data_IF_280539665846
#
_entry.id   IF_280539665846
#
_cell.length_a   1.000
_cell.length_b   1.000
_cell.length_c   1.000
_cell.angle_alpha   90.00
_cell.angle_beta   90.00
_cell.angle_gamma   90.00
#
_symmetry.space_group_name_H-M   'P 1'
#
loop_
_entity.id
_entity.type
_entity.pdbx_description
1 polymer ?
#
# COMPACT_ATOMS: atom_id res chain seq x y z
N UNK A 1 -30.55 -37.36 7.58
CA UNK A 1 -31.98 -37.83 8.26
C UNK A 1 -32.34 -36.66 7.84
N UNK A 2 -33.91 -36.92 7.47
CA UNK A 2 -34.63 -35.66 6.66
C UNK A 2 -36.04 -35.70 7.74
N UNK A 3 -36.46 -34.82 8.16
CA UNK A 3 -37.91 -34.10 8.98
C UNK A 3 -37.80 -32.92 8.78
N UNK A 4 -38.79 -32.61 7.63
CA UNK A 4 -40.35 -32.23 7.06
C UNK A 4 -40.85 -31.47 8.58
N UNK A 5 -40.99 -30.15 8.22
CA UNK A 5 -42.23 -29.33 8.85
C UNK A 5 -42.80 -28.65 8.12
N UNK A 6 -44.03 -28.58 7.50
CA UNK A 6 -45.05 -28.47 6.74
C UNK A 6 -46.03 -27.84 7.72
N UNK A 7 -46.16 -26.72 7.21
CA UNK A 7 -48.20 -26.21 6.79
C UNK A 7 -47.85 -24.27 7.47
N UNK A 8 -48.51 -23.53 6.63
CA UNK A 8 -49.89 -23.27 5.71
C UNK A 8 -50.16 -21.72 6.10
N UNK A 9 -50.33 -20.79 5.49
CA UNK A 9 -51.54 -19.96 5.78
C UNK A 9 -51.45 -18.75 4.98
N UNK A 10 -52.68 -18.65 4.03
CA UNK A 10 -53.86 -17.80 3.92
C UNK A 10 -52.89 -16.37 3.11
N UNK A 11 -52.91 -15.50 2.17
CA UNK A 11 -54.62 -15.36 1.41
C UNK A 11 -54.80 -13.90 1.92
N UNK A 12 -54.49 -12.77 1.51
CA UNK A 12 -54.59 -11.52 1.44
C UNK A 12 -54.49 -10.71 0.23
N UNK A 13 -54.99 -10.59 -0.52
CA UNK A 13 -55.71 -9.26 -1.41
C UNK A 13 -56.15 -8.54 -0.98
N UNK A 14 -55.37 -7.58 -0.83
CA UNK A 14 -56.03 -5.77 -0.78
C UNK A 14 -55.73 -5.22 -2.08
N UNK A 15 -56.69 -4.85 -3.03
CA UNK A 15 -56.49 -3.85 -3.84
C UNK A 15 -56.90 -2.68 -3.22
N UNK A 16 -55.15 -1.32 -3.17
CA UNK A 16 -55.31 -0.30 -2.32
C UNK A 16 -55.39 0.84 -4.14
N UNK A 17 -56.41 1.31 -4.08
CA UNK A 17 -55.76 2.27 -5.43
C UNK A 17 -55.15 3.44 -4.85
N UNK A 18 -53.62 3.36 -4.24
CA UNK A 18 -53.16 4.36 -4.06
C UNK A 18 -52.66 5.04 -5.34
N UNK A 19 -53.31 6.56 -5.16
CA UNK A 19 -53.27 7.52 -6.38
C UNK A 19 -51.18 7.78 -5.66
N UNK A 20 -50.11 7.72 -6.17
CA UNK A 20 -49.06 8.60 -6.17
C UNK A 20 -48.61 9.09 -7.32
N UNK A 21 -48.84 10.63 -7.26
CA UNK A 21 -48.20 11.19 -8.40
C UNK A 21 -47.21 11.46 -7.83
N UNK A 22 -45.86 10.23 -8.95
CA UNK A 22 -44.46 10.08 -8.59
C UNK A 22 -43.98 11.65 -9.99
N UNK A 23 -44.13 13.01 -8.70
CA UNK A 23 -43.16 13.72 -8.90
C UNK A 23 -41.77 12.85 -9.69
N UNK A 24 -41.54 13.04 -10.93
CA UNK A 24 -40.09 12.08 -10.97
C UNK A 24 -39.31 13.10 -10.47
N UNK A 25 -38.28 13.19 -9.87
CA UNK A 25 -37.06 14.36 -9.60
C UNK A 25 -36.53 14.19 -10.61
N UNK A 26 -36.43 15.58 -11.41
CA UNK A 26 -35.59 16.15 -12.90
C UNK A 26 -34.35 16.61 -12.42
N UNK A 27 -33.53 16.07 -11.13
CA UNK A 27 -32.52 16.42 -10.72
C UNK A 27 -31.48 15.71 -11.85
N UNK A 28 -30.38 16.53 -12.35
CA UNK A 28 -28.93 15.73 -12.54
C UNK A 28 -28.58 14.29 -11.82
N UNK A 29 -28.88 13.66 -13.05
CA UNK A 29 -28.23 12.02 -13.17
C UNK A 29 -27.11 11.97 -12.95
N UNK A 30 -25.81 13.17 -13.47
CA UNK A 30 -24.71 12.91 -13.27
C UNK A 30 -24.18 13.37 -11.94
N UNK A 31 -23.25 12.00 -11.70
CA UNK A 31 -22.49 12.68 -10.38
C UNK A 31 -21.78 13.84 -10.34
N UNK A 32 -21.05 15.21 -9.73
CA UNK A 32 -20.10 15.36 -9.90
C UNK A 32 -18.99 14.55 -10.40
N UNK A 33 -18.22 15.25 -10.76
CA UNK A 33 -17.17 14.67 -11.19
C UNK A 33 -15.93 14.89 -10.10
N UNK A 34 -15.51 13.27 -10.10
CA UNK A 34 -14.62 12.71 -8.76
C UNK A 34 -13.07 13.81 -8.81
N UNK A 35 -13.05 13.92 -7.55
CA UNK A 35 -11.85 15.17 -7.54
C UNK A 35 -10.76 14.65 -8.60
N UNK A 36 -10.04 14.85 -9.32
CA UNK A 36 -8.57 14.79 -9.89
C UNK A 36 -8.03 14.38 -8.28
N UNK A 37 -7.39 12.97 -8.66
CA UNK A 37 -5.84 12.81 -8.21
C UNK A 37 -4.81 13.90 -7.84
N UNK A 38 -4.89 14.69 -7.58
CA UNK A 38 -3.38 15.76 -6.81
C UNK A 38 -2.26 14.66 -7.01
N UNK A 39 -1.65 14.27 -7.80
CA UNK A 39 -0.26 13.49 -7.03
C UNK A 39 0.47 14.25 -7.18
N UNK A 40 0.54 15.02 -6.18
CA UNK A 40 2.08 15.58 -5.94
C UNK A 40 2.70 14.86 -6.43
N UNK A 41 3.63 15.19 -7.15
CA UNK A 41 4.97 14.13 -6.89
C UNK A 41 6.18 14.72 -5.53
N UNK A 42 6.70 13.63 -4.81
CA UNK A 42 7.00 13.59 -3.51
C UNK A 42 8.27 14.49 -3.97
N UNK A 43 8.43 15.98 -3.35
CA UNK A 43 9.66 16.50 -3.54
C UNK A 43 11.27 16.02 -2.39
N UNK A 44 12.23 16.68 -2.07
CA UNK A 44 13.32 15.79 -1.77
C UNK A 44 13.71 14.46 -2.06
N UNK A 45 13.99 14.04 -1.10
CA UNK A 45 15.09 12.40 -1.38
C UNK A 45 13.74 11.85 -1.36
N UNK A 46 13.92 11.15 -2.21
CA UNK A 46 13.36 9.70 -2.62
C UNK A 46 13.83 8.19 -3.04
N UNK A 47 13.37 6.98 -2.69
CA UNK A 47 13.70 6.07 -2.77
C UNK A 47 12.94 5.91 -4.28
N UNK A 48 14.06 5.61 -5.24
CA UNK A 48 13.98 5.30 -6.74
C UNK A 48 13.49 4.16 -7.37
N UNK A 49 14.74 2.86 -6.26
CA UNK A 49 14.72 1.89 -6.60
C UNK A 49 15.15 1.16 -5.42
N UNK A 50 14.20 -0.63 -5.10
CA UNK A 50 14.47 -1.05 -3.85
C UNK A 50 14.58 -2.57 -4.41
N UNK A 51 15.25 -3.17 -4.02
CA UNK A 51 16.33 -4.39 -4.67
C UNK A 51 15.72 -5.04 -3.12
N UNK A 52 15.46 -6.42 -3.07
CA UNK A 52 16.20 -7.36 -1.72
C UNK A 52 17.05 -8.80 -2.50
N UNK A 53 18.19 -8.73 -1.52
CA UNK A 53 18.70 -9.90 -2.14
C UNK A 53 19.51 -10.82 -1.09
N UNK A 54 20.18 -12.04 -1.62
CA UNK A 54 20.83 -13.16 -0.57
C UNK A 54 21.87 -12.41 -0.84
N UNK A 55 22.13 -11.77 0.77
CA UNK A 55 23.95 -11.98 1.00
C UNK A 55 24.88 -13.08 1.21
N UNK A 56 26.45 -12.82 1.25
CA UNK A 56 27.45 -14.17 0.70
C UNK A 56 27.10 -14.60 1.99
N UNK A 57 26.32 -14.26 3.02
CA UNK A 57 26.12 -15.26 4.13
C UNK A 57 24.80 -15.81 4.63
N UNK A 58 23.63 -15.93 3.46
CA UNK A 58 22.34 -16.00 3.54
C UNK A 58 21.39 -15.10 4.21
N UNK A 59 21.72 -13.97 4.56
CA UNK A 59 21.40 -13.29 5.08
C UNK A 59 20.34 -12.43 3.91
N UNK A 60 19.23 -11.61 4.20
CA UNK A 60 18.22 -10.59 3.45
C UNK A 60 19.04 -9.33 3.73
N UNK A 61 19.97 -8.83 2.81
CA UNK A 61 20.73 -7.37 2.25
C UNK A 61 19.61 -6.86 1.22
N UNK A 62 19.24 -5.53 2.17
CA UNK A 62 18.48 -4.81 0.69
C UNK A 62 18.74 -3.53 0.01
N UNK A 63 19.03 -3.90 -0.76
CA UNK A 63 20.12 -2.26 -2.07
C UNK A 63 18.75 -1.47 -2.18
N UNK A 64 19.23 -0.21 -1.46
CA UNK A 64 18.16 0.88 -2.09
C UNK A 64 18.67 2.20 -2.71
N UNK A 65 18.11 2.65 -3.92
CA UNK A 65 18.76 4.15 -4.44
C UNK A 65 17.72 4.79 -3.89
N UNK A 66 18.08 5.86 -3.39
CA UNK A 66 18.34 7.14 -3.48
C UNK A 66 18.06 8.37 -4.15
N UNK A 67 17.08 8.78 -4.44
CA UNK A 67 17.13 10.31 -5.47
C UNK A 67 17.22 11.51 -4.93
N UNK A 68 17.87 12.19 -5.12
CA UNK A 68 17.55 14.23 -4.52
C UNK A 68 17.09 14.79 -5.62
N UNK A 69 15.33 15.15 -5.73
CA UNK A 69 14.63 15.84 -6.95
C UNK A 69 15.38 17.18 -6.73
N UNK A 70 15.82 18.10 -5.63
CA UNK A 70 16.19 19.31 -5.16
C UNK A 70 17.16 19.13 -5.93
N UNK A 71 17.60 20.72 -6.21
CA UNK A 71 18.45 21.87 -6.66
C UNK A 71 20.30 22.05 -5.80
N UNK A 72 19.52 21.54 -4.43
CA UNK A 72 20.79 21.67 -3.36
C UNK A 72 20.81 19.89 -2.67
N UNK A 73 22.08 19.79 -2.33
CA UNK A 73 22.55 18.55 -1.76
C UNK A 73 21.71 18.11 -0.79
N UNK A 74 20.84 17.37 -0.24
CA UNK A 74 20.33 16.81 0.74
C UNK A 74 20.74 15.45 1.45
N UNK A 75 20.75 15.40 2.72
CA UNK A 75 20.96 14.22 3.82
C UNK A 75 19.75 13.99 4.20
N UNK A 76 19.97 12.43 4.56
CA UNK A 76 18.55 11.64 4.91
C UNK A 76 18.46 10.58 6.01
N UNK A 77 17.78 9.85 6.10
CA UNK A 77 18.11 8.75 6.94
C UNK A 77 17.01 7.73 6.08
N UNK A 78 17.76 6.96 5.35
CA UNK A 78 17.50 5.51 5.11
C UNK A 78 16.65 4.57 6.06
N UNK A 79 15.48 3.76 6.25
CA UNK A 79 14.95 3.17 6.90
C UNK A 79 14.46 1.57 6.71
N UNK A 80 14.69 0.58 6.55
CA UNK A 80 14.39 -0.26 6.15
C UNK A 80 14.10 -1.24 7.34
N UNK A 81 12.57 -1.81 7.65
CA UNK A 81 11.87 -1.95 8.41
C UNK A 81 11.41 -4.20 7.55
N UNK A 82 12.17 -5.05 8.07
CA UNK A 82 12.29 -6.44 7.46
C UNK A 82 11.43 -7.07 8.30
N UNK A 83 10.82 -7.99 8.15
CA UNK A 83 10.04 -9.74 8.77
C UNK A 83 9.92 -10.59 7.96
N UNK A 84 10.53 -11.85 8.45
CA UNK A 84 10.48 -13.14 7.93
C UNK A 84 10.54 -13.99 9.40
N UNK A 85 9.74 -15.00 9.65
CA UNK A 85 9.73 -16.17 10.24
C UNK A 85 8.62 -15.81 11.74
N UNK A 86 8.26 -14.58 11.48
CA UNK A 86 7.56 -14.04 13.07
C UNK A 86 8.97 -13.39 13.87
N UNK A 87 9.84 -12.80 12.94
CA UNK A 87 11.11 -12.01 13.28
C UNK A 87 11.07 -11.18 12.85
N UNK A 88 11.55 -9.98 13.35
CA UNK A 88 11.34 -8.27 12.54
C UNK A 88 12.18 -7.71 13.13
N UNK A 89 12.76 -6.59 12.20
CA UNK A 89 14.14 -6.35 12.35
C UNK A 89 14.09 -4.67 11.85
N UNK A 90 14.72 -3.59 12.40
CA UNK A 90 14.99 -2.27 11.37
C UNK A 90 16.52 -2.02 11.57
N UNK A 91 16.68 -1.87 10.23
CA UNK A 91 18.29 -1.39 9.81
C UNK A 91 18.02 -0.12 9.53
N UNK A 92 18.81 1.07 9.74
CA UNK A 92 18.78 2.34 9.17
C UNK A 92 20.91 2.82 8.69
N UNK A 93 20.31 3.70 7.76
CA UNK A 93 21.77 4.19 7.15
C UNK A 93 21.30 5.48 6.72
N UNK A 94 22.28 6.44 7.13
CA UNK A 94 22.45 8.07 6.56
C UNK A 94 23.05 8.07 5.20
N UNK A 95 22.77 9.17 4.52
CA UNK A 95 22.83 8.94 3.32
C UNK A 95 22.83 10.44 2.64
N UNK A 96 23.97 11.18 1.59
CA UNK A 96 24.00 12.17 1.51
C UNK A 96 24.01 12.22 -0.25
N UNK A 97 22.68 13.32 -0.55
CA UNK A 97 22.84 12.65 -2.42
C UNK A 97 22.88 14.13 -2.69
N UNK A 98 23.48 14.13 -4.22
CA UNK A 98 23.97 16.29 -4.77
C UNK A 98 22.85 16.32 -5.43
N UNK A 99 22.54 17.51 -5.79
CA UNK A 99 21.25 17.82 -6.42
C UNK A 99 21.21 17.36 -7.70
N UNK A 100 19.76 16.46 -8.11
CA UNK A 100 19.73 16.04 -9.46
C UNK A 100 20.50 14.56 -9.83
N UNK A 101 20.99 13.79 -8.26
CA UNK A 101 21.66 12.51 -8.68
C UNK A 101 20.91 11.79 -7.98
N UNK A 102 21.68 10.32 -7.70
CA UNK A 102 21.10 9.35 -6.93
C UNK A 102 22.53 8.43 -6.14
N UNK A 103 22.43 8.17 -4.86
CA UNK A 103 23.03 7.23 -4.44
C UNK A 103 22.56 5.95 -3.90
N UNK A 104 23.34 4.94 -4.29
CA UNK A 104 23.32 3.47 -3.63
C UNK A 104 23.53 2.89 -2.36
N UNK A 105 22.37 2.33 -1.18
CA UNK A 105 22.92 1.98 -0.12
C UNK A 105 22.81 0.32 -0.46
N UNK A 106 23.68 -0.49 0.62
CA UNK A 106 22.98 -1.33 0.87
C UNK A 106 23.15 -1.73 2.36
N UNK A 107 21.90 -2.27 2.86
CA UNK A 107 21.30 -2.50 4.40
C UNK A 107 21.12 -3.92 4.64
N UNK A 108 22.23 -4.48 5.35
CA UNK A 108 22.35 -5.71 5.76
C UNK A 108 21.76 -5.83 7.07
N UNK A 109 20.88 -7.21 7.13
CA UNK A 109 19.73 -7.77 8.36
C UNK A 109 20.31 -8.66 8.40
N UNK A 110 19.56 -9.42 9.75
CA UNK A 110 19.82 -10.31 10.52
C UNK A 110 19.34 -11.76 9.92
N UNK A 111 18.35 -11.33 9.19
CA UNK A 111 17.32 -12.20 8.54
C UNK A 111 17.44 -13.11 7.45
N UNK A 112 17.04 -14.41 7.25
CA UNK A 112 17.52 -15.55 6.55
C UNK A 112 16.93 -14.69 5.39
N UNK A 113 17.04 -15.05 4.39
CA UNK A 113 17.03 -14.23 2.53
C UNK A 113 15.45 -15.63 2.58
N UNK A 114 15.73 -16.90 2.47
CA UNK A 114 15.20 -18.18 2.17
C UNK A 114 13.96 -18.40 2.98
N UNK A 115 13.94 -17.19 4.54
CA UNK A 115 12.65 -17.48 4.87
C UNK A 115 11.76 -16.44 4.14
N UNK A 116 12.48 -15.32 4.53
CA UNK A 116 11.99 -13.84 3.86
C UNK A 116 11.21 -13.87 2.40
N UNK A 117 11.93 -14.72 1.49
CA UNK A 117 11.33 -15.26 -0.10
C UNK A 117 10.22 -15.52 -0.19
N UNK A 118 9.79 -16.63 1.08
CA UNK A 118 8.82 -17.32 1.29
C UNK A 118 7.39 -16.22 1.92
N UNK A 119 7.17 -15.64 2.62
CA UNK A 119 6.53 -15.16 3.70
C UNK A 119 7.12 -13.51 4.01
N UNK A 120 7.99 -13.21 3.53
CA UNK A 120 8.41 -11.38 4.41
C UNK A 120 8.09 -11.04 3.89
N UNK A 121 8.16 -9.38 4.76
CA UNK A 121 7.45 -8.04 4.71
C UNK A 121 8.86 -7.13 4.44
N UNK A 122 8.77 -6.37 3.86
CA UNK A 122 9.73 -4.89 3.86
C UNK A 122 9.50 -4.03 3.21
N UNK A 123 9.27 -2.96 4.11
CA UNK A 123 8.90 -1.17 3.95
C UNK A 123 10.58 -0.59 4.49
N UNK A 124 10.56 0.53 3.48
CA UNK A 124 11.76 1.62 3.64
C UNK A 124 10.83 2.55 3.31
N UNK A 125 11.49 3.45 4.12
CA UNK A 125 11.58 5.30 3.64
C UNK A 125 12.61 5.58 3.89
N UNK A 126 12.46 7.23 3.46
CA UNK A 126 13.77 7.77 3.71
C UNK A 126 12.90 9.21 4.57
N UNK A 127 13.99 9.37 5.37
CA UNK A 127 13.42 10.45 6.40
C UNK A 127 14.27 12.01 6.31
#
# INVERSE_FOLDING_TARGET
MKRRGVLVGLAGLVAGAGCTDVTRPSGPRTPPPSPEPTSASPEGLVIAELVDEEGDDGSLVVRVTVENRTGEARTGTVVAEASAGGEGTTVSAEVTVEPGESEELSLATELDYGEFARDGSLRVDVE
#
